data_IF_998403216435
#
_entry.id   IF_998403216435
#
_cell.length_a   1.000
_cell.length_b   1.000
_cell.length_c   1.000
_cell.angle_alpha   90.00
_cell.angle_beta   90.00
_cell.angle_gamma   90.00
#
_symmetry.space_group_name_H-M   'P 1'
#
loop_
_entity.id
_entity.type
_entity.pdbx_description
1 polymer ?
#
# COMPACT_ATOMS: atom_id res chain seq x y z
N UNK A 1 11.24 13.74 -1.23
CA UNK A 1 10.53 13.67 -0.04
C UNK A 1 11.89 12.59 0.91
N UNK A 2 12.00 12.96 1.84
CA UNK A 2 12.66 11.85 2.63
C UNK A 2 12.09 10.34 2.54
N UNK A 3 12.91 10.03 2.54
CA UNK A 3 12.26 8.46 2.59
C UNK A 3 11.80 7.84 1.00
N UNK A 4 11.32 8.62 -0.02
CA UNK A 4 10.81 8.13 -1.22
C UNK A 4 11.84 9.29 -2.46
N UNK A 5 12.28 8.39 -3.49
CA UNK A 5 12.98 8.78 -4.37
C UNK A 5 11.85 9.80 -5.67
N UNK A 6 11.78 10.37 -6.24
CA UNK A 6 10.77 11.05 -7.38
C UNK A 6 10.58 9.63 -8.10
N UNK A 7 11.27 9.03 -8.60
CA UNK A 7 11.52 8.01 -9.43
C UNK A 7 10.40 6.37 -9.02
N UNK A 8 10.14 6.20 -7.18
CA UNK A 8 9.41 5.53 -6.86
C UNK A 8 7.88 5.99 -6.98
N UNK A 9 7.88 7.70 -6.38
CA UNK A 9 6.55 8.09 -6.98
C UNK A 9 6.02 8.22 -8.11
N UNK A 10 6.91 7.85 -9.49
CA UNK A 10 6.21 8.05 -10.63
C UNK A 10 5.98 6.44 -10.83
N UNK A 11 6.57 5.41 -10.50
CA UNK A 11 6.57 4.26 -10.56
C UNK A 11 5.10 3.44 -10.29
N UNK A 12 4.61 3.36 -11.28
CA UNK A 12 3.68 2.49 -11.59
C UNK A 12 2.96 1.37 -10.72
N UNK A 13 4.02 0.52 -10.97
CA UNK A 13 4.22 -0.60 -10.05
C UNK A 13 3.78 -0.55 -8.74
N UNK A 14 4.27 0.46 -8.30
CA UNK A 14 4.29 1.04 -6.57
C UNK A 14 2.08 1.11 -6.69
N UNK A 15 1.30 1.78 -7.53
CA UNK A 15 0.47 1.87 -6.87
C UNK A 15 -0.66 1.24 -7.25
N UNK A 16 -1.04 0.52 -5.97
CA UNK A 16 -1.70 -0.87 -5.50
C UNK A 16 -3.32 -0.97 -6.55
N UNK A 17 -3.84 -1.43 -7.16
CA UNK A 17 -5.38 -1.42 -7.51
C UNK A 17 -6.44 -0.92 -6.50
N UNK A 18 -6.05 -1.56 -4.89
CA UNK A 18 -6.60 -1.20 -3.81
C UNK A 18 -6.30 0.02 -3.43
N UNK A 19 -5.47 0.92 -3.77
CA UNK A 19 -5.43 2.31 -3.33
C UNK A 19 -4.15 2.22 -2.35
N UNK A 20 -3.62 1.06 -2.28
CA UNK A 20 -2.36 1.20 -1.30
C UNK A 20 -1.05 1.59 -2.23
N UNK A 21 -0.70 2.76 -1.44
CA UNK A 21 0.67 2.96 -2.12
C UNK A 21 2.08 2.10 -1.49
N UNK A 22 2.42 1.01 -2.66
CA UNK A 22 3.11 -0.08 -2.06
C UNK A 22 4.04 0.78 -2.11
N UNK A 23 4.86 2.18 -2.18
CA UNK A 23 6.33 2.69 -1.37
C UNK A 23 6.25 2.82 -0.12
N UNK A 24 4.71 3.09 0.35
CA UNK A 24 5.00 2.89 1.84
C UNK A 24 4.84 1.51 2.29
N UNK A 25 4.74 0.47 2.08
CA UNK A 25 3.92 -1.08 2.56
C UNK A 25 5.58 -1.87 2.82
N UNK A 26 5.61 -2.48 4.26
CA UNK A 26 6.76 -2.87 4.89
C UNK A 26 7.45 -3.67 3.67
N UNK A 27 6.80 -4.32 3.26
CA UNK A 27 7.38 -5.74 2.14
C UNK A 27 8.11 -4.84 1.20
N UNK A 28 7.77 -3.95 0.58
CA UNK A 28 8.38 -3.38 -0.34
C UNK A 28 9.50 -2.56 0.18
N UNK A 29 9.75 -1.99 1.40
CA UNK A 29 10.52 -0.95 2.19
C UNK A 29 11.52 -1.60 2.41
N UNK A 30 10.99 -3.22 2.96
CA UNK A 30 12.42 -4.24 3.37
C UNK A 30 13.06 -4.82 2.20
N UNK A 31 12.65 -4.63 1.53
CA UNK A 31 13.32 -5.31 0.18
C UNK A 31 14.11 -4.11 -0.51
N UNK A 32 13.51 -2.94 -1.19
CA UNK A 32 14.40 -1.52 -1.18
C UNK A 32 15.69 -1.07 -0.49
N UNK A 33 15.05 -1.17 1.14
CA UNK A 33 16.41 -0.55 2.02
C UNK A 33 17.19 -1.73 2.36
N UNK A 34 17.02 -3.19 1.60
CA UNK A 34 18.14 -4.22 1.73
C UNK A 34 18.27 -4.37 3.51
N UNK A 35 16.84 -4.66 4.20
CA UNK A 35 16.51 -4.48 5.47
C UNK A 35 16.47 -5.76 5.94
N UNK A 36 17.04 -6.72 6.38
CA UNK A 36 17.21 -7.95 6.55
C UNK A 36 16.35 -8.50 7.76
N UNK A 37 16.55 -7.59 9.05
CA UNK A 37 16.20 -7.33 10.31
C UNK A 37 14.52 -6.82 10.23
N UNK A 38 14.24 -5.77 9.39
CA UNK A 38 12.65 -5.53 9.48
C UNK A 38 11.85 -6.39 8.46
N UNK A 39 12.74 -7.28 7.60
CA UNK A 39 12.06 -7.91 7.07
C UNK A 39 12.22 -9.49 7.67
N UNK A 40 12.42 -9.85 8.40
CA UNK A 40 12.25 -11.23 9.38
C UNK A 40 10.98 -10.98 10.26
N UNK A 41 10.73 -9.54 10.63
CA UNK A 41 9.68 -9.02 11.42
C UNK A 41 8.33 -9.13 10.58
N UNK A 42 8.68 -8.93 9.55
CA UNK A 42 7.24 -8.49 8.64
C UNK A 42 7.24 -10.11 8.39
N UNK A 43 8.15 -10.95 7.90
CA UNK A 43 8.03 -12.48 7.45
C UNK A 43 7.26 -13.40 8.69
N UNK A 44 7.19 -12.63 9.95
CA UNK A 44 6.65 -13.93 11.03
C UNK A 44 5.65 -12.83 11.14
N UNK A 45 4.60 -12.13 10.62
CA UNK A 45 3.35 -11.15 10.81
C UNK A 45 2.87 -11.84 9.63
N UNK A 46 3.50 -12.24 8.75
CA UNK A 46 2.78 -13.16 7.59
C UNK A 46 3.09 -14.75 7.57
N UNK A 47 3.63 -15.20 8.45
CA UNK A 47 3.92 -16.22 8.69
C UNK A 47 4.63 -17.41 7.01
N UNK A 48 5.54 -16.07 6.99
CA UNK A 48 6.46 -16.61 5.79
C UNK A 48 7.94 -16.77 5.73
N UNK A 49 8.80 -17.29 4.86
CA UNK A 49 10.35 -16.89 5.19
C UNK A 49 10.81 -15.86 4.55
N UNK A 50 11.71 -15.09 5.00
CA UNK A 50 12.15 -13.99 4.40
C UNK A 50 12.50 -13.93 3.45
N UNK A 51 13.03 -14.60 2.92
CA UNK A 51 13.43 -14.88 0.92
C UNK A 51 11.83 -14.80 0.06
N UNK A 52 10.90 -15.27 0.92
CA UNK A 52 9.61 -14.96 -0.06
C UNK A 52 9.01 -13.77 0.25
N UNK A 53 9.39 -12.95 1.16
CA UNK A 53 8.76 -11.61 1.45
C UNK A 53 9.51 -10.61 0.86
N UNK A 54 10.00 -10.69 -0.13
CA UNK A 54 10.50 -10.39 -1.25
C UNK A 54 9.50 -9.52 -2.33
N UNK A 55 9.76 -7.92 -2.46
CA UNK A 55 8.13 -7.35 -3.31
C UNK A 55 8.70 -6.42 -4.25
N UNK A 56 8.42 -5.86 -4.99
CA UNK A 56 8.61 -4.91 -6.09
C UNK A 56 7.61 -4.65 -6.54
N UNK A 57 6.50 -4.24 -5.62
CA UNK A 57 4.84 -3.37 -6.15
C UNK A 57 4.33 -4.63 -6.92
N UNK A 58 2.73 -4.30 -6.59
CA UNK A 58 1.98 -5.23 -6.66
C UNK A 58 1.50 -4.93 -8.32
N UNK A 59 1.35 -3.90 -8.98
CA UNK A 59 1.41 -4.24 -10.39
C UNK A 59 2.33 -3.73 -11.24
N UNK A 60 3.49 -4.82 -10.85
CA UNK A 60 4.26 -5.10 -11.97
C UNK A 60 3.58 -6.03 -13.22
N UNK A 61 4.06 -5.62 -14.00
CA UNK A 61 3.81 -6.17 -15.47
C UNK A 61 3.91 -7.83 -15.30
N UNK A 62 3.29 -8.42 -16.04
CA UNK A 62 3.53 -10.21 -16.15
C UNK A 62 4.57 -10.66 -17.24
N UNK A 63 5.40 -11.53 -16.67
CA UNK A 63 5.31 -12.15 -15.55
C UNK A 63 6.26 -11.04 -14.35
N UNK A 64 5.91 -11.13 -13.37
CA UNK A 64 6.53 -10.11 -12.35
C UNK A 64 8.09 -10.27 -11.70
N UNK A 65 8.75 -9.41 -11.47
CA UNK A 65 10.43 -10.06 -11.41
C UNK A 65 9.94 -10.41 -10.03
N UNK A 66 9.11 -10.31 -8.90
CA UNK A 66 9.13 -10.32 -7.58
C UNK A 66 7.90 -9.96 -7.10
N UNK A 67 6.68 -10.59 -6.63
CA UNK A 67 5.62 -10.14 -5.60
C UNK A 67 5.62 -11.55 -4.84
N UNK A 68 5.33 -10.18 -3.43
CA UNK A 68 4.79 -11.35 -2.59
C UNK A 68 3.27 -12.44 -2.53
N UNK A 69 3.35 -13.42 -2.27
CA UNK A 69 2.46 -14.47 -2.04
C UNK A 69 1.21 -14.14 -2.45
N UNK A 70 0.92 -13.01 -1.08
CA UNK A 70 -0.71 -12.97 -0.73
C UNK A 70 -0.81 -11.90 -2.33
N UNK A 71 0.00 -10.52 -2.81
CA UNK A 71 -0.44 -10.29 -3.78
C UNK A 71 -0.47 -10.88 -5.19
N UNK A 72 -0.04 -12.15 -5.14
CA UNK A 72 -0.21 -12.87 -6.30
C UNK A 72 -1.30 -13.29 -6.59
N UNK A 73 -2.00 -13.94 -5.71
CA UNK A 73 -3.45 -14.46 -5.21
C UNK A 73 -4.79 -13.55 -4.53
N UNK A 74 -4.05 -12.04 -5.05
CA UNK A 74 -5.27 -10.96 -3.95
C UNK A 74 -6.08 -10.84 -5.20
N UNK A 75 -7.25 -11.05 -4.84
CA UNK A 75 -8.71 -10.77 -5.84
C UNK A 75 -9.00 -9.31 -6.19
N UNK A 76 -8.44 -8.53 -5.74
CA UNK A 76 -8.74 -7.01 -5.97
C UNK A 76 -8.01 -6.95 -7.15
N UNK A 77 -6.23 -7.53 -7.51
CA UNK A 77 -5.65 -7.32 -8.51
C UNK A 77 -6.15 -8.05 -9.67
N UNK A 78 -6.38 -9.18 -9.57
CA UNK A 78 -7.29 -10.00 -10.28
C UNK A 78 -8.36 -9.57 -10.90
N UNK A 79 -9.10 -8.68 -10.21
CA UNK A 79 -11.01 -7.70 -10.55
C UNK A 79 -9.88 -7.25 -11.34
N UNK A 80 -9.29 -5.98 -10.79
CA UNK A 80 -8.81 -4.33 -11.54
C UNK A 80 -8.50 -5.06 -13.01
N UNK A 81 -7.59 -6.40 -13.27
CA UNK A 81 -6.70 -6.99 -14.49
C UNK A 81 -7.74 -7.32 -15.49
N UNK A 82 -8.95 -8.19 -14.67
CA UNK A 82 -10.12 -8.68 -15.68
C UNK A 82 -10.99 -7.87 -16.42
N UNK A 83 -10.76 -6.42 -15.65
CA UNK A 83 -11.76 -5.04 -16.12
C UNK A 83 -10.75 -3.91 -17.06
N UNK A 84 -9.90 -4.74 -17.24
CA UNK A 84 -8.60 -3.64 -18.29
C UNK A 84 -8.52 -2.44 -17.26
N UNK A 85 -8.83 -2.21 -15.50
CA UNK A 85 -8.42 -1.04 -14.81
C UNK A 85 -6.88 -1.53 -14.45
N UNK A 86 -6.27 -0.94 -14.18
CA UNK A 86 -5.49 -0.33 -12.98
C UNK A 86 -5.09 -0.26 -11.78
N UNK A 87 -6.49 0.80 -11.27
CA UNK A 87 -6.72 0.75 -10.14
C UNK A 87 -8.34 0.86 -9.71
N UNK A 88 -8.71 0.77 -8.74
CA UNK A 88 -10.31 0.80 -8.28
C UNK A 88 -10.90 1.99 -8.37
N UNK A 89 -9.66 3.12 -8.34
CA UNK A 89 -10.40 4.41 -8.53
C UNK A 89 -11.40 5.16 -10.07
N UNK A 90 -10.88 3.46 -10.96
CA UNK A 90 -11.57 3.63 -12.22
C UNK A 90 -12.91 3.38 -12.56
N UNK A 91 -12.98 2.44 -11.05
CA UNK A 91 -14.40 1.61 -11.35
C UNK A 91 -16.14 2.24 -10.48
N UNK A 92 -17.04 2.66 -11.44
CA UNK A 92 -17.84 3.16 -11.08
C UNK A 92 -18.60 2.67 -9.63
N UNK A 93 -19.01 1.46 -9.36
CA UNK A 93 -19.24 0.70 -8.25
C UNK A 93 -18.50 0.96 -7.15
N UNK A 94 -17.31 1.42 -7.21
CA UNK A 94 -16.89 1.99 -5.88
C UNK A 94 -17.59 2.57 -4.94
N UNK A 95 -18.25 2.26 -3.34
CA UNK A 95 -17.64 0.95 -2.86
C UNK A 95 -18.26 -0.35 -3.70
N UNK A 96 -18.07 -1.11 -4.08
CA UNK A 96 -18.57 -2.46 -4.51
C UNK A 96 -18.68 -3.28 -3.39
N UNK A 97 -19.51 -3.75 -3.74
CA UNK A 97 -20.17 -5.01 -2.65
C UNK A 97 -18.37 -5.82 -2.23
N UNK A 98 -17.47 -6.49 -3.42
CA UNK A 98 -16.31 -7.16 -2.65
C UNK A 98 -15.40 -6.34 -1.92
N UNK A 99 -15.14 -4.94 -1.81
CA UNK A 99 -14.77 -4.17 -1.19
C UNK A 99 -15.62 -4.02 0.82
N UNK A 100 -16.65 -3.56 0.30
CA UNK A 100 -17.58 -3.72 1.42
C UNK A 100 -18.00 -4.72 1.88
N UNK A 101 -18.00 -6.08 1.74
CA UNK A 101 -18.05 -7.47 2.30
C UNK A 101 -16.89 -8.08 2.75
N UNK A 102 -16.04 -7.32 2.22
CA UNK A 102 -14.69 -7.49 2.27
C UNK A 102 -14.43 -9.26 3.12
N UNK A 103 -14.82 -10.13 2.41
CA UNK A 103 -14.23 -11.38 2.48
C UNK A 103 -12.69 -11.60 1.52
N UNK A 104 -12.24 -9.82 2.04
CA UNK A 104 -10.95 -9.82 1.42
C UNK A 104 -9.64 -10.33 2.75
N UNK A 105 -10.29 -10.91 3.47
CA UNK A 105 -9.05 -11.38 4.74
C UNK A 105 -9.30 -12.58 4.98
N UNK A 106 -9.78 -13.21 4.38
CA UNK A 106 -9.02 -15.02 4.99
C UNK A 106 -8.07 -15.29 4.11
N UNK A 107 -7.38 -14.48 3.68
CA UNK A 107 -5.86 -14.13 3.50
C UNK A 107 -4.95 -13.06 4.12
N UNK A 108 -5.36 -12.18 4.47
CA UNK A 108 -5.01 -10.90 5.19
C UNK A 108 -5.15 -11.19 6.66
N UNK A 109 -4.21 -11.00 7.18
CA UNK A 109 -4.10 -11.78 9.43
C UNK A 109 -5.28 -10.66 9.70
N UNK A 110 -6.00 -11.38 10.89
CA UNK A 110 -7.24 -10.46 11.04
C UNK A 110 -6.38 -9.43 12.47
N UNK A 111 -5.46 -9.65 12.42
CA UNK A 111 -4.58 -8.31 12.84
C UNK A 111 -4.53 -6.76 12.40
N UNK A 112 -4.48 -7.13 10.95
CA UNK A 112 -4.48 -5.95 9.99
C UNK A 112 -5.52 -5.73 9.09
N UNK A 113 -6.13 -6.27 9.18
CA UNK A 113 -7.71 -6.36 8.47
C UNK A 113 -8.16 -4.98 8.60
N UNK A 114 -8.45 -4.66 10.16
CA UNK A 114 -9.18 -3.17 9.81
C UNK A 114 -8.41 -2.20 9.38
N UNK A 115 -6.68 -2.09 9.77
CA UNK A 115 -6.07 -1.32 9.31
C UNK A 115 -5.55 -0.98 8.10
N UNK A 116 -6.12 -2.23 6.87
CA UNK A 116 -6.12 -2.40 5.49
C UNK A 116 -7.46 -1.60 5.10
N UNK A 117 -8.15 -2.12 5.44
CA UNK A 117 -9.65 -1.53 5.35
C UNK A 117 -9.76 0.08 5.22
N UNK A 118 -9.18 0.58 6.70
CA UNK A 118 -9.20 1.88 6.48
C UNK A 118 -8.70 2.87 5.22
N UNK A 119 -7.12 2.11 5.18
CA UNK A 119 -6.14 2.69 4.01
C UNK A 119 -7.05 2.51 2.62
N UNK A 120 -7.60 1.41 2.39
CA UNK A 120 -8.67 1.31 0.87
C UNK A 120 -9.70 2.25 0.59
N UNK A 121 -10.69 2.25 2.11
CA UNK A 121 -11.62 3.37 2.04
C UNK A 121 -11.16 4.72 1.64
N UNK A 122 -10.10 5.14 2.19
CA UNK A 122 -10.05 6.52 2.38
C UNK A 122 -9.09 6.88 0.87
N UNK A 123 -8.02 5.74 1.01
CA UNK A 123 -7.14 6.58 -0.46
C UNK A 123 -7.88 6.38 -1.47
N UNK A 124 -8.58 5.75 -2.40
CA UNK A 124 -9.37 5.20 -3.29
C UNK A 124 -10.29 6.38 -4.01
N UNK A 125 -10.85 6.90 -2.72
CA UNK A 125 -11.80 8.34 -2.88
C UNK A 125 -10.46 9.72 -3.36
N UNK A 126 -9.39 9.57 -2.42
CA UNK A 126 -8.43 10.79 -2.50
C UNK A 126 -8.01 10.72 -4.37
N UNK A 127 -7.76 9.32 -5.03
CA UNK A 127 -7.23 8.79 -5.61
C UNK A 127 -8.08 9.57 -7.15
N UNK A 128 -9.77 9.50 -6.78
CA UNK A 128 -10.15 10.06 -7.70
C UNK A 128 -10.76 11.33 -7.60
N UNK A 129 -10.50 12.26 -6.47
CA UNK A 129 -10.79 13.61 -6.68
C UNK A 129 -9.44 14.47 -7.42
N UNK A 130 -7.80 13.65 -6.86
CA UNK A 130 -6.77 13.71 -7.57
C UNK A 130 -7.21 14.04 -9.07
N UNK A 131 -7.85 12.79 -9.57
CA UNK A 131 -7.74 12.49 -11.40
C UNK A 131 -8.59 13.14 -11.62
N UNK A 132 -10.00 13.68 -10.99
CA UNK A 132 -10.87 14.82 -11.56
C UNK A 132 -10.49 16.35 -11.42
N UNK A 133 -9.19 15.98 -10.74
CA UNK A 133 -8.64 18.02 -10.16
C UNK A 133 -7.68 18.05 -11.29
N UNK A 134 -6.81 16.84 -11.44
CA UNK A 134 -5.70 17.13 -12.52
C UNK A 134 -5.69 16.03 -13.77
N UNK A 135 -6.49 15.36 -13.95
CA UNK A 135 -6.73 14.54 -14.97
C UNK A 135 -6.09 12.94 -14.42
N UNK A 136 -5.68 11.84 -15.76
CA UNK A 136 -5.62 10.52 -14.87
C UNK A 136 -3.92 10.49 -14.57
N UNK A 137 -3.17 11.02 -15.54
CA UNK A 137 -1.92 10.22 -15.27
C UNK A 137 -1.67 11.96 -14.37
N UNK A 138 -1.90 12.63 -14.26
CA UNK A 138 -0.95 13.85 -13.37
C UNK A 138 -1.83 13.69 -11.70
N UNK A 139 -2.98 13.48 -12.01
CA UNK A 139 -4.05 12.93 -10.38
C UNK A 139 -3.18 11.86 -9.70
N UNK A 140 -3.17 10.93 -10.86
CA UNK A 140 -2.27 9.42 -10.04
C UNK A 140 -0.98 9.90 -9.18
N UNK A 141 -0.51 10.48 -9.96
CA UNK A 141 0.87 11.02 -9.17
C UNK A 141 0.81 11.83 -8.35
N UNK A 142 0.14 12.89 -8.37
CA UNK A 142 -0.09 13.47 -7.27
C UNK A 142 -0.91 13.01 -5.50
N UNK A 143 -1.80 11.88 -6.29
CA UNK A 143 -2.06 10.88 -5.69
C UNK A 143 -1.18 10.01 -4.58
N UNK A 144 0.01 9.40 -5.74
CA UNK A 144 0.84 8.78 -5.10
C UNK A 144 1.79 9.31 -4.07
N UNK A 145 2.04 11.09 -4.23
CA UNK A 145 3.00 12.20 -3.46
C UNK A 145 1.75 12.18 -2.35
N UNK A 146 0.77 12.40 -2.19
CA UNK A 146 -0.02 12.64 -0.96
C UNK A 146 0.30 11.40 -0.66
N UNK A 147 -0.46 9.86 -0.71
CA UNK A 147 0.11 8.66 0.04
C UNK A 147 1.30 8.55 0.49
N UNK A 148 2.48 9.13 0.18
CA UNK A 148 3.64 9.08 0.65
C UNK A 148 4.09 10.43 1.72
N UNK A 149 3.54 11.14 1.65
CA UNK A 149 3.77 12.26 2.28
C UNK A 149 2.75 11.81 3.93
N UNK A 150 1.61 11.20 3.53
CA UNK A 150 0.97 10.56 4.70
C UNK A 150 1.96 9.84 5.28
N UNK A 151 2.61 9.19 4.87
CA UNK A 151 3.53 7.87 5.85
C UNK A 151 4.83 8.51 6.27
N UNK A 152 4.47 9.90 6.84
CA UNK A 152 5.76 10.80 7.94
C UNK A 152 5.31 11.24 9.08
N UNK A 153 6.01 10.69 10.07
CA UNK A 153 5.57 10.47 11.54
C UNK A 153 5.40 12.59 11.59
N UNK A 154 4.22 12.57 12.15
CA UNK A 154 3.50 14.41 12.44
C UNK A 154 4.13 15.02 13.53
N UNK A 155 5.26 14.29 14.13
CA UNK A 155 6.00 14.94 14.94
C UNK A 155 7.05 15.12 14.93
N UNK A 156 8.17 14.26 14.23
CA UNK A 156 9.51 14.48 13.82
C UNK A 156 9.75 14.65 11.94
N UNK A 157 8.45 14.07 11.25
CA UNK A 157 8.98 14.21 9.46
C UNK A 157 9.54 13.34 9.79
N UNK A 158 9.98 11.73 10.15
CA UNK A 158 10.55 10.83 9.47
C UNK A 158 9.71 9.92 8.79
N UNK A 159 10.45 9.46 8.05
CA UNK A 159 9.44 8.64 6.74
C UNK A 159 8.90 7.07 7.91
N UNK A 160 7.62 6.32 7.88
CA UNK A 160 7.23 5.87 8.00
C UNK A 160 6.54 4.79 7.34
N UNK A 161 6.31 3.38 7.28
CA UNK A 161 5.88 2.07 6.82
C UNK A 161 3.90 2.14 7.34
N UNK A 162 2.93 1.89 6.26
CA UNK A 162 2.00 2.00 6.76
C UNK A 162 1.18 0.77 7.13
N UNK A 163 0.88 1.20 8.62
CA UNK A 163 0.36 0.41 9.87
C UNK A 163 1.33 0.18 10.93
N UNK A 164 2.24 1.58 10.70
CA UNK A 164 3.30 1.74 11.75
C UNK A 164 2.56 2.43 13.05
N UNK A 165 2.68 1.61 14.15
CA UNK A 165 1.98 2.01 15.15
C UNK A 165 2.33 2.88 16.50
N UNK A 166 3.74 3.25 15.77
CA UNK A 166 4.91 4.47 16.85
C UNK A 166 6.07 4.77 15.82
N UNK A 167 6.40 6.10 15.60
CA UNK A 167 7.55 6.26 15.30
C UNK A 167 8.69 6.02 15.80
N UNK A 168 9.99 5.22 14.64
CA UNK A 168 11.00 4.38 15.21
C UNK A 168 12.22 5.86 15.65
N UNK A 169 11.80 6.71 15.33
CA UNK A 169 12.96 7.56 15.33
C UNK A 169 12.53 8.77 16.62
N UNK A 170 11.46 8.95 16.65
CA UNK A 170 11.07 10.42 18.02
C UNK A 170 9.98 8.96 18.78
N UNK A 171 9.77 7.94 18.76
CA UNK A 171 8.87 7.30 20.26
C UNK A 171 7.14 7.80 20.00
N UNK A 172 7.55 8.69 19.45
CA UNK A 172 5.44 8.99 19.67
C UNK A 172 4.58 7.65 18.84
N UNK A 173 3.65 7.79 19.46
CA UNK A 173 2.85 6.61 18.56
C UNK A 173 1.85 7.27 17.88
N UNK A 174 1.34 6.43 16.61
CA UNK A 174 1.34 7.20 15.29
C UNK A 174 -0.23 6.57 15.12
N UNK A 175 -0.18 5.55 15.54
CA UNK A 175 -1.37 4.35 15.03
C UNK A 175 -2.79 5.17 14.96
N UNK A 176 -2.87 5.79 16.09
CA UNK A 176 -4.63 6.76 15.72
C UNK A 176 -4.63 8.17 14.74
N UNK A 177 -3.45 8.24 14.94
CA UNK A 177 -3.26 9.54 13.47
C UNK A 177 -3.12 8.88 12.07
N UNK A 178 -2.80 7.42 12.00
CA UNK A 178 -2.61 6.94 10.50
C UNK A 178 -3.69 5.75 10.55
N UNK A 179 -3.13 4.70 10.73
CA UNK A 179 -4.14 3.36 10.06
C UNK A 179 -4.36 2.77 11.23
N UNK A 180 -4.84 3.57 12.26
CA UNK A 180 -5.63 2.97 13.56
C UNK A 180 -4.29 1.92 14.60
N UNK A 181 -4.43 1.26 15.34
CA UNK A 181 -4.35 0.82 16.07
C UNK A 181 -4.30 -1.12 15.76
N UNK A 182 -3.46 -1.41 15.87
CA UNK A 182 -3.67 -3.26 15.35
C UNK A 182 -3.54 -4.10 15.98
#
# INVERSE_FOLDING_TARGET
MEGWTEEEIKNKNLRAPCGIFCGACALYISTRDNNEKFRAIISSVWNTKPEETKCFGCMQPDPPKKLFGFCQKCAIRSCAKSKGFYSCHQCEQWPCITIENSHLSDFIPSSIKKSVLRVIKRAIPLWRDKVAEHGDEIGSLEWAKAEAQRYHCPSCGKPLYRSAQQCRACKKPVAEELDGVI
#
